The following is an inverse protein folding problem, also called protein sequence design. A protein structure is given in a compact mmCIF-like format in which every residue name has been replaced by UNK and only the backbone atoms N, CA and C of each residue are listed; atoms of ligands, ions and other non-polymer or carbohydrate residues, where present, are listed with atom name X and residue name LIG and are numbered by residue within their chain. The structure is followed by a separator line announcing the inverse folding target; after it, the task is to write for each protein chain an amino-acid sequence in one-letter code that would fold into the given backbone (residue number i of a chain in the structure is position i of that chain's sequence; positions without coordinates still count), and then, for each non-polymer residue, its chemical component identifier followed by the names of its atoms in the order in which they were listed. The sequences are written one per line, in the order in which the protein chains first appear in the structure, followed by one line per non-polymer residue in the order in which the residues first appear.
data_IF_916364995282
#
_entry.id   IF_916364995282
#
_cell.length_a   1.000
_cell.length_b   1.000
_cell.length_c   1.000
_cell.angle_alpha   90.00
_cell.angle_beta   90.00
_cell.angle_gamma   90.00
#
_symmetry.space_group_name_H-M   'P 1'
#
loop_
_entity.id
_entity.type
_entity.pdbx_description
1 polymer ?
#
# COMPACT_ATOMS: atom_id res chain seq x y z
N UNK A 1 -43.39 10.87 21.01
CA UNK A 1 -42.56 10.24 19.95
C UNK A 1 -41.26 10.04 20.04
N UNK A 2 -40.83 8.74 20.96
CA UNK A 2 -39.54 8.59 21.60
C UNK A 2 -38.52 8.15 20.35
N UNK A 3 -37.31 8.97 20.14
CA UNK A 3 -36.07 9.26 19.71
C UNK A 3 -35.38 7.92 19.84
N UNK A 4 -35.22 7.04 19.65
CA UNK A 4 -34.03 5.69 20.00
C UNK A 4 -32.42 6.29 20.33
N UNK A 5 -32.04 6.16 21.30
CA UNK A 5 -30.29 6.40 21.49
C UNK A 5 -29.65 5.92 20.35
N UNK A 6 -28.54 6.67 20.19
CA UNK A 6 -27.36 6.06 18.54
C UNK A 6 -26.62 4.95 19.57
N UNK A 7 -26.66 3.94 19.69
CA UNK A 7 -25.43 3.52 20.44
C UNK A 7 -23.81 3.82 20.19
N UNK A 8 -23.42 4.51 20.59
CA UNK A 8 -21.78 4.75 19.93
C UNK A 8 -20.82 3.41 20.04
N UNK A 9 -20.63 3.26 19.15
CA UNK A 9 -19.58 1.58 19.14
C UNK A 9 -18.01 2.34 19.99
N UNK A 10 -18.19 1.51 21.03
CA UNK A 10 -16.89 1.70 21.89
C UNK A 10 -15.65 1.23 20.80
N UNK A 11 -15.17 2.32 20.83
CA UNK A 11 -13.47 2.41 19.75
C UNK A 11 -12.71 0.90 20.79
N UNK A 12 -12.63 -0.15 20.42
CA UNK A 12 -11.61 -1.19 21.41
C UNK A 12 -9.98 -0.95 20.99
N UNK A 13 -9.69 -0.06 21.83
CA UNK A 13 -7.90 0.24 21.44
C UNK A 13 -7.27 -0.59 21.62
N UNK A 14 -6.08 -1.08 20.90
CA UNK A 14 -5.36 -1.93 21.15
C UNK A 14 -4.55 -1.62 22.02
N UNK A 15 -4.18 -2.37 23.23
CA UNK A 15 -3.94 -2.48 24.60
C UNK A 15 -2.03 -1.96 23.96
N UNK A 16 -1.80 -0.80 24.55
CA UNK A 16 0.04 -0.37 24.79
C UNK A 16 0.62 -1.24 24.52
N UNK A 17 0.79 -2.29 24.97
CA UNK A 17 1.87 -3.02 25.41
C UNK A 17 1.62 -4.11 24.32
N UNK A 18 1.05 -4.11 23.15
CA UNK A 18 1.29 -5.09 21.79
C UNK A 18 2.28 -4.17 20.48
N UNK A 19 2.06 -2.54 21.11
CA UNK A 19 3.24 -1.53 20.24
C UNK A 19 4.31 -1.79 20.75
N UNK A 20 4.63 -2.15 21.80
CA UNK A 20 5.83 -1.98 22.22
C UNK A 20 6.88 -2.86 22.38
N UNK A 21 6.28 -4.37 21.81
CA UNK A 21 7.05 -5.38 21.79
C UNK A 21 7.51 -5.50 20.60
N UNK A 22 7.27 -5.05 19.42
CA UNK A 22 7.80 -5.06 17.97
C UNK A 22 9.88 -4.28 17.67
N UNK A 23 9.38 -2.88 18.61
CA UNK A 23 10.93 -1.84 18.70
C UNK A 23 11.87 -2.04 19.80
N UNK A 24 11.43 -3.14 20.64
CA UNK A 24 12.32 -3.11 21.31
C UNK A 24 13.42 -4.68 22.00
N UNK A 25 12.46 -5.60 20.45
CA UNK A 25 13.50 -6.83 20.63
C UNK A 25 14.83 -6.80 19.79
N UNK A 26 15.40 -7.40 19.61
CA UNK A 26 17.08 -7.65 19.33
C UNK A 26 17.07 -8.35 17.81
N UNK A 27 17.21 -7.59 16.98
CA UNK A 27 17.35 -7.37 15.45
C UNK A 27 17.50 -9.26 15.07
N UNK A 28 18.38 -9.78 15.93
CA UNK A 28 18.92 -11.06 15.69
C UNK A 28 17.91 -12.15 15.96
N UNK A 29 17.33 -11.55 17.48
CA UNK A 29 16.38 -12.67 18.25
C UNK A 29 14.85 -12.62 17.55
N UNK A 30 14.59 -11.58 16.89
CA UNK A 30 13.24 -11.39 15.60
C UNK A 30 13.74 -12.35 14.53
N UNK A 31 14.95 -12.20 13.82
CA UNK A 31 15.16 -13.27 12.71
C UNK A 31 15.34 -14.58 12.79
N UNK A 32 15.61 -15.05 14.34
CA UNK A 32 15.70 -16.18 14.61
C UNK A 32 13.90 -17.07 15.08
N UNK A 33 13.07 -15.87 15.79
CA UNK A 33 12.09 -16.37 15.89
C UNK A 33 11.26 -16.55 14.65
N UNK A 34 11.52 -15.99 13.83
CA UNK A 34 10.77 -15.63 12.17
C UNK A 34 11.29 -16.77 11.27
N UNK A 35 12.34 -17.30 11.23
CA UNK A 35 12.95 -18.14 10.70
C UNK A 35 11.75 -19.86 11.23
N UNK A 36 11.44 -19.96 12.58
CA UNK A 36 10.68 -21.23 13.23
C UNK A 36 9.21 -20.72 12.71
N UNK A 37 8.56 -19.45 12.22
CA UNK A 37 7.66 -19.09 11.88
C UNK A 37 6.80 -20.27 10.34
N UNK A 38 5.64 -20.17 9.81
CA UNK A 38 4.88 -20.71 8.59
C UNK A 38 5.43 -20.01 7.80
N UNK A 39 6.06 -20.97 6.73
CA UNK A 39 6.13 -19.67 5.46
C UNK A 39 5.43 -20.21 4.49
N UNK A 40 5.02 -20.83 4.70
CA UNK A 40 3.42 -21.47 3.59
C UNK A 40 2.16 -20.25 3.73
N UNK A 41 2.14 -19.58 2.68
CA UNK A 41 0.77 -18.45 2.54
C UNK A 41 -0.75 -19.37 2.72
N UNK A 42 -1.62 -19.04 3.81
CA UNK A 42 -2.64 -19.64 4.02
C UNK A 42 -3.91 -18.47 4.49
N UNK A 43 -4.67 -18.73 4.34
CA UNK A 43 -6.08 -18.13 5.13
C UNK A 43 -5.73 -17.40 6.57
N UNK A 44 -6.18 -16.35 6.77
CA UNK A 44 -5.70 -16.28 8.41
C UNK A 44 -7.01 -15.44 8.55
N UNK A 45 -7.51 -15.59 9.60
CA UNK A 45 -8.85 -14.36 10.01
C UNK A 45 -7.80 -12.75 10.47
N UNK A 46 -7.83 -11.94 10.39
CA UNK A 46 -7.89 -10.78 11.06
C UNK A 46 -7.90 -11.07 12.51
N UNK A 47 -7.10 -10.32 13.74
CA UNK A 47 -7.50 -10.58 15.08
C UNK A 47 -7.84 -9.56 15.61
N UNK A 48 -7.27 -8.62 15.12
CA UNK A 48 -7.60 -7.24 15.81
C UNK A 48 -7.46 -6.23 14.77
N UNK A 49 -7.43 -4.66 15.20
CA UNK A 49 -7.83 -3.65 14.57
C UNK A 49 -8.96 -3.26 13.21
N UNK A 50 -8.76 -2.25 12.63
CA UNK A 50 -9.49 -2.45 11.47
C UNK A 50 -10.01 -2.77 10.72
N UNK A 51 -9.70 -3.95 10.76
CA UNK A 51 -10.20 -5.36 9.65
C UNK A 51 -9.85 -6.30 10.09
N UNK A 52 -10.57 -6.43 11.62
CA UNK A 52 -10.67 -7.50 12.45
C UNK A 52 -12.03 -8.11 11.74
N UNK A 53 -11.93 -9.58 12.03
CA UNK A 53 -12.74 -10.69 11.09
C UNK A 53 -12.54 -10.80 9.91
N UNK A 54 -12.04 -9.58 8.89
CA UNK A 54 -11.74 -10.47 7.33
C UNK A 54 -10.62 -11.15 7.83
N UNK A 55 -10.24 -11.95 6.19
CA UNK A 55 -9.46 -12.46 5.85
C UNK A 55 -8.20 -12.15 5.00
N UNK A 56 -7.23 -12.85 5.49
CA UNK A 56 -5.79 -12.30 4.43
C UNK A 56 -5.33 -13.72 4.54
N UNK A 57 -4.50 -13.93 3.04
CA UNK A 57 -3.55 -14.92 2.74
C UNK A 57 -2.48 -14.60 2.54
N UNK A 58 -1.51 -15.04 3.53
CA UNK A 58 -0.65 -14.89 3.77
C UNK A 58 0.51 -15.65 4.52
N UNK A 59 1.62 -15.86 5.05
CA UNK A 59 2.20 -17.07 6.03
C UNK A 59 2.36 -15.94 7.36
N UNK A 60 2.56 -16.51 8.84
CA UNK A 60 3.17 -15.89 9.66
C UNK A 60 4.60 -15.50 9.26
N UNK A 61 5.29 -16.02 8.86
CA UNK A 61 6.91 -15.39 8.44
C UNK A 61 7.22 -14.04 7.87
N UNK A 62 6.00 -14.34 6.59
CA UNK A 62 5.93 -13.09 6.04
C UNK A 62 5.73 -11.57 6.35
N UNK A 63 3.99 -11.57 6.81
CA UNK A 63 3.15 -10.81 7.34
C UNK A 63 2.82 -10.82 8.85
N UNK A 64 3.39 -10.89 9.71
CA UNK A 64 2.03 -11.36 11.00
C UNK A 64 1.71 -10.00 11.31
N UNK A 65 2.38 -8.66 11.62
CA UNK A 65 1.50 -7.74 11.68
C UNK A 65 -0.05 -7.48 11.11
N UNK A 66 -0.10 -8.06 9.48
CA UNK A 66 -0.89 -8.18 8.97
C UNK A 66 -2.11 -8.92 9.78
N UNK A 67 -1.59 -10.06 10.21
CA UNK A 67 -2.87 -11.28 10.83
C UNK A 67 -3.10 -10.92 11.86
N UNK A 68 -2.39 -10.36 12.42
CA UNK A 68 -2.76 -9.76 14.45
C UNK A 68 -3.36 -8.11 14.43
N UNK A 69 -3.27 -7.61 12.97
CA UNK A 69 -4.28 -6.68 12.31
C UNK A 69 -3.87 -5.40 13.46
N UNK A 70 -2.37 -4.93 13.55
CA UNK A 70 -2.03 -3.41 13.63
C UNK A 70 -1.23 -2.92 12.76
N UNK A 71 -0.39 -3.81 11.43
CA UNK A 71 0.02 -3.48 10.47
C UNK A 71 -1.04 -1.95 9.60
N UNK A 72 0.17 -0.60 9.55
CA UNK A 72 0.04 0.58 8.85
C UNK A 72 -1.06 0.95 9.85
N UNK A 73 -0.79 1.04 10.80
CA UNK A 73 -2.10 1.75 11.76
C UNK A 73 -2.65 3.23 11.46
N UNK A 74 -1.17 4.28 10.99
CA UNK A 74 -1.59 5.20 10.79
C UNK A 74 -2.41 6.02 9.05
N UNK A 75 -1.52 5.17 8.39
CA UNK A 75 -2.09 5.22 6.95
C UNK A 75 -3.93 4.34 6.79
N UNK A 76 -3.62 3.68 7.74
CA UNK A 76 -5.16 3.25 7.28
C UNK A 76 -6.17 4.18 8.46
N UNK A 77 -5.74 5.01 9.18
CA UNK A 77 -6.49 6.19 9.66
C UNK A 77 -6.37 7.41 8.74
N UNK A 78 -5.38 7.56 7.76
CA UNK A 78 -5.27 8.35 7.21
C UNK A 78 -6.47 8.17 5.64
N UNK A 79 -6.16 6.96 4.95
CA UNK A 79 -7.15 6.28 4.12
C UNK A 79 -8.32 6.47 4.67
N UNK A 80 -8.88 6.31 5.44
CA UNK A 80 -10.23 5.99 6.60
C UNK A 80 -10.95 7.95 6.74
N UNK A 81 -10.14 8.59 6.86
CA UNK A 81 -10.80 10.32 7.08
C UNK A 81 -10.56 10.55 5.58
N UNK A 82 -9.81 10.13 4.49
CA UNK A 82 -9.63 10.80 2.72
C UNK A 82 -10.66 10.03 1.91
N UNK A 83 -10.45 8.70 1.89
CA UNK A 83 -11.54 7.91 1.18
C UNK A 83 -13.34 7.97 1.58
N UNK A 84 -14.19 8.11 0.49
CA UNK A 84 -14.86 8.44 0.17
C UNK A 84 -15.98 7.33 -0.36
N UNK A 85 -16.97 6.77 -0.03
CA UNK A 85 -17.68 5.76 -0.88
C UNK A 85 -18.24 6.66 -2.54
N UNK A 86 -17.50 5.35 -3.26
CA UNK A 86 -18.09 5.71 -4.69
C UNK A 86 -16.62 6.31 -5.22
N UNK A 87 -15.86 7.03 -4.42
CA UNK A 87 -14.70 7.21 -5.13
C UNK A 87 -13.93 5.90 -5.97
N UNK A 88 -13.22 6.04 -6.76
CA UNK A 88 -11.81 5.27 -7.54
C UNK A 88 -10.30 5.38 -7.13
N UNK A 89 -9.84 4.58 -6.26
CA UNK A 89 -8.57 4.44 -5.62
C UNK A 89 -7.47 3.35 -5.87
N UNK A 90 -6.58 4.16 -6.14
CA UNK A 90 -5.01 2.99 -6.62
C UNK A 90 -4.53 2.70 -5.29
N UNK A 91 -4.31 1.60 -5.15
CA UNK A 91 -2.97 0.96 -3.97
C UNK A 91 -2.01 0.25 -5.04
N UNK A 92 -0.82 1.26 -5.26
CA UNK A 92 0.73 0.66 -5.61
C UNK A 92 1.56 0.11 -4.90
N UNK A 93 1.95 -1.26 -4.58
CA UNK A 93 2.42 -2.26 -4.23
C UNK A 93 1.66 -2.31 -2.84
N UNK A 94 0.41 -3.38 -3.37
CA UNK A 94 -0.30 -3.75 -2.77
C UNK A 94 0.59 -5.17 -1.31
N UNK A 95 1.32 -5.42 -2.02
CA UNK A 95 1.77 -7.00 -0.91
C UNK A 95 1.00 -8.00 -0.88
N UNK A 96 0.91 -8.28 0.09
CA UNK A 96 -0.59 -9.18 0.88
C UNK A 96 -1.67 -8.55 0.36
N UNK A 97 -1.97 -7.25 0.70
CA UNK A 97 -3.43 -6.48 0.01
C UNK A 97 -4.06 -6.57 1.14
N UNK A 98 -3.35 -6.04 2.52
CA UNK A 98 -3.98 -5.29 3.48
C UNK A 98 -4.60 -4.02 3.51
N UNK A 99 -3.91 -3.15 2.90
CA UNK A 99 -4.05 -1.81 2.55
C UNK A 99 -5.45 -2.21 1.14
N UNK A 100 -5.40 -2.82 0.37
CA UNK A 100 -6.36 -2.98 -0.48
C UNK A 100 -7.76 -3.12 0.02
N UNK A 101 -7.73 -4.17 0.86
CA UNK A 101 -8.78 -4.80 1.54
C UNK A 101 -9.46 -3.10 2.28
N UNK A 102 -8.61 -2.94 3.05
CA UNK A 102 -9.05 -1.52 3.69
C UNK A 102 -9.75 -0.41 2.60
N UNK A 103 -9.27 -0.14 2.00
CA UNK A 103 -9.95 1.17 0.64
C UNK A 103 -10.54 0.16 -0.04
N UNK A 104 -10.96 -0.98 -0.04
CA UNK A 104 -12.14 -1.98 -0.73
C UNK A 104 -13.52 -1.59 0.46
N UNK A 105 -13.40 -1.65 1.48
CA UNK A 105 -14.14 -1.11 2.44
C UNK A 105 -14.67 0.18 2.41
N UNK A 106 -13.62 0.89 2.39
CA UNK A 106 -14.12 2.63 2.35
C UNK A 106 -14.61 3.12 1.24
N UNK A 107 -14.22 2.72 -0.12
CA UNK A 107 -15.06 3.01 -1.37
C UNK A 107 -16.36 2.22 -1.45
N UNK A 108 -16.41 1.38 -0.93
CA UNK A 108 -17.98 0.63 -0.48
C UNK A 108 -18.17 0.22 -1.81
N UNK A 109 -19.53 -0.77 -2.24
CA UNK A 109 -19.75 -1.37 -3.11
C UNK A 109 -19.69 -0.37 -4.45
N UNK A 110 -19.82 1.09 -4.53
CA UNK A 110 -20.11 1.59 -5.41
C UNK A 110 -18.75 2.25 -6.03
N UNK A 111 -17.54 2.35 -5.33
CA UNK A 111 -16.11 2.76 -5.94
C UNK A 111 -15.83 1.39 -6.50
N UNK A 112 -14.87 1.87 -6.57
CA UNK A 112 -13.12 1.11 -7.12
C UNK A 112 -12.02 1.86 -6.75
N UNK A 113 -11.19 0.10 -6.12
CA UNK A 113 -10.22 0.03 -5.96
C UNK A 113 -9.06 -0.85 -7.89
N UNK A 114 -8.06 -0.25 -7.78
CA UNK A 114 -6.85 -1.06 -8.15
C UNK A 114 -6.23 -0.90 -7.82
N UNK A 115 -5.41 -2.10 -7.48
CA UNK A 115 -4.14 -2.79 -6.45
C UNK A 115 -3.31 -3.30 -7.40
N UNK A 116 -1.85 -3.12 -7.69
CA UNK A 116 -0.42 -3.30 -8.05
C UNK A 116 0.39 -3.98 -7.42
N UNK A 117 0.49 -5.24 -7.70
CA UNK A 117 1.00 -6.06 -7.18
C UNK A 117 2.26 -6.92 -8.48
N UNK A 118 3.41 -6.56 -8.36
CA UNK A 118 3.72 -7.51 -9.35
C UNK A 118 4.42 -8.82 -9.42
N UNK A 119 4.60 -9.66 -8.13
CA UNK A 119 4.72 -10.70 -7.57
C UNK A 119 3.88 -11.69 -7.98
N UNK A 120 3.98 -12.44 -8.85
CA UNK A 120 2.83 -13.24 -8.98
C UNK A 120 2.16 -14.20 -8.08
N UNK A 121 3.13 -14.72 -7.44
CA UNK A 121 2.98 -15.63 -6.21
C UNK A 121 1.92 -14.44 -5.12
N UNK A 122 2.45 -13.59 -4.68
CA UNK A 122 1.64 -12.46 -3.74
C UNK A 122 0.46 -12.13 -4.54
N UNK A 123 0.62 -11.13 -5.87
CA UNK A 123 -0.87 -11.41 -6.54
C UNK A 123 -1.80 -12.64 -6.50
N UNK A 124 -1.25 -13.40 -6.59
CA UNK A 124 -2.43 -14.66 -6.46
C UNK A 124 -3.09 -14.42 -4.99
N UNK A 125 -1.83 -14.31 -3.70
CA UNK A 125 -2.71 -14.43 -2.75
C UNK A 125 -3.68 -12.80 -2.30
N UNK A 126 -3.15 -11.62 -2.70
CA UNK A 126 -3.97 -10.38 -2.74
C UNK A 126 -5.57 -10.82 -3.42
N UNK A 127 -5.86 -11.54 -4.45
CA UNK A 127 -6.77 -12.30 -5.56
C UNK A 127 -7.73 -12.94 -4.31
N UNK A 128 -7.06 -13.65 -3.89
CA UNK A 128 -7.80 -14.94 -3.42
C UNK A 128 -8.27 -14.47 -1.71
N UNK A 129 -7.04 -12.93 -0.90
CA UNK A 129 -7.69 -12.38 -0.28
C UNK A 129 -8.91 -11.40 -0.62
N UNK A 130 -9.32 -10.66 -1.71
CA UNK A 130 -9.93 -10.31 -2.21
C UNK A 130 -11.67 -10.73 -2.39
N UNK A 131 -10.92 -12.30 -2.86
CA UNK A 131 -12.12 -13.47 -3.34
C UNK A 131 -12.91 -13.57 -2.00
N UNK A 132 -12.44 -14.05 -0.49
CA UNK A 132 -12.52 -14.24 0.86
C UNK A 132 -13.48 -13.04 0.97
N UNK A 133 -13.13 -12.15 1.10
CA UNK A 133 -14.06 -10.99 1.53
C UNK A 133 -14.73 -10.84 0.76
N UNK A 134 -15.11 -10.78 -0.02
CA UNK A 134 -16.52 -10.71 -1.19
C UNK A 134 -16.38 -9.10 -1.76
N UNK A 135 -14.80 -8.65 -1.99
CA UNK A 135 -14.47 -7.33 -2.15
C UNK A 135 -14.53 -6.81 -3.90
N UNK A 136 -15.95 -7.25 -4.56
CA UNK A 136 -16.17 -7.24 -5.71
C UNK A 136 -15.76 -5.80 -6.59
N UNK A 137 -15.63 -4.75 -5.89
CA UNK A 137 -15.01 -3.83 -6.15
C UNK A 137 -13.52 -3.45 -6.07
N UNK A 138 -12.65 -4.09 -5.86
CA UNK A 138 -11.31 -4.15 -5.67
C UNK A 138 -10.78 -5.51 -7.05
N UNK A 139 -10.10 -4.53 -8.07
CA UNK A 139 -9.28 -5.04 -9.40
C UNK A 139 -7.97 -5.54 -8.54
N UNK A 140 -7.65 -6.77 -8.58
CA UNK A 140 -6.31 -6.77 -9.05
C UNK A 140 -5.40 -7.17 -10.06
N UNK A 141 -4.32 -6.38 -10.61
CA UNK A 141 -3.43 -6.09 -11.53
C UNK A 141 -2.12 -6.78 -11.05
N UNK A 142 -1.63 -7.48 -11.83
CA UNK A 142 -0.20 -8.34 -11.33
C UNK A 142 0.87 -7.81 -12.19
N UNK A 143 0.76 -6.68 -11.89
CA UNK A 143 1.72 -6.13 -12.48
C UNK A 143 2.94 -4.86 -12.12
N UNK A 144 3.89 -4.23 -12.45
CA UNK A 144 4.70 -3.12 -11.93
C UNK A 144 4.27 -1.91 -12.98
N UNK A 145 4.46 -1.05 -11.62
CA UNK A 145 4.45 0.60 -12.48
C UNK A 145 5.72 1.03 -12.28
N UNK A 146 5.75 1.71 -13.56
CA UNK A 146 7.27 2.74 -13.87
C UNK A 146 7.01 3.32 -14.68
N UNK A 147 8.18 3.29 -15.49
CA UNK A 147 8.38 5.00 -16.70
C UNK A 147 8.67 3.88 -18.12
N UNK A 148 8.08 2.84 -18.42
CA UNK A 148 8.57 2.23 -19.98
C UNK A 148 7.34 2.78 -20.70
N UNK A 149 7.79 2.62 -22.44
CA UNK A 149 6.55 3.74 -22.60
C UNK A 149 5.63 2.68 -23.60
N UNK A 150 5.97 0.80 -23.47
CA UNK A 150 5.04 -0.14 -23.38
C UNK A 150 4.78 -1.21 -22.17
N UNK A 151 4.62 -1.76 -22.77
CA UNK A 151 4.47 -3.41 -21.67
C UNK A 151 6.47 -4.07 -21.68
N UNK A 152 6.96 -4.18 -20.85
CA UNK A 152 7.84 -4.64 -20.62
C UNK A 152 8.05 -6.05 -19.54
N UNK A 153 8.99 -6.91 -19.77
CA UNK A 153 9.32 -7.68 -19.13
C UNK A 153 10.41 -7.48 -18.34
N UNK A 154 10.88 -7.84 -17.06
CA UNK A 154 11.74 -7.65 -16.31
C UNK A 154 12.18 -8.80 -15.26
N UNK A 155 13.18 -8.91 -14.76
CA UNK A 155 13.64 -9.97 -13.53
C UNK A 155 13.86 -9.20 -12.02
N UNK A 156 13.19 -9.45 -11.04
CA UNK A 156 13.45 -9.31 -10.15
C UNK A 156 14.18 -9.91 -9.13
N UNK A 157 14.94 -9.76 -8.50
CA UNK A 157 14.84 -10.52 -6.79
C UNK A 157 13.70 -10.03 -6.06
N UNK A 158 13.78 -11.46 -5.23
CA UNK A 158 12.59 -11.22 -4.14
C UNK A 158 12.74 -11.75 -3.05
N UNK A 159 12.22 -11.11 -1.93
CA UNK A 159 12.54 -11.76 -0.53
C UNK A 159 11.13 -11.63 -0.03
N UNK A 160 10.46 -12.28 0.49
CA UNK A 160 8.93 -12.56 1.17
C UNK A 160 8.21 -11.76 0.68
N UNK A 161 7.79 -11.95 -0.69
CA UNK A 161 7.21 -11.66 -1.36
C UNK A 161 7.29 -10.12 -2.20
N UNK A 162 8.26 -9.43 -1.93
CA UNK A 162 8.33 -8.21 -1.49
C UNK A 162 9.90 -7.91 -3.13
N UNK A 163 9.77 -6.96 -3.56
CA UNK A 163 11.15 -7.03 -4.58
C UNK A 163 12.33 -6.83 -3.67
N UNK A 164 13.17 -6.70 -3.64
CA UNK A 164 14.47 -6.71 -3.05
C UNK A 164 15.76 -6.36 -3.94
N UNK A 165 16.05 -4.84 -3.85
CA UNK A 165 17.29 -4.31 -4.70
C UNK A 165 18.37 -4.33 -4.84
N UNK A 166 19.24 -5.13 -3.05
CA UNK A 166 20.18 -5.76 -2.29
C UNK A 166 20.46 -6.45 -2.60
N UNK A 167 19.71 -7.91 -3.47
CA UNK A 167 20.05 -8.77 -3.20
C UNK A 167 20.62 -9.17 -4.64
N UNK A 168 21.62 -9.81 -4.29
CA UNK A 168 23.04 -9.65 -5.10
C UNK A 168 23.59 -11.33 -5.26
N UNK A 169 23.39 -11.99 -6.50
CA UNK A 169 23.74 -12.97 -7.13
C UNK A 169 22.81 -14.41 -6.05
N UNK A 170 22.10 -15.25 -6.50
CA UNK A 170 21.73 -16.50 -5.80
C UNK A 170 20.66 -16.25 -5.10
N UNK A 171 19.90 -15.21 -5.64
CA UNK A 171 18.35 -14.87 -4.90
C UNK A 171 17.25 -15.90 -6.05
N UNK A 172 16.06 -15.80 -5.70
CA UNK A 172 15.02 -16.35 -6.53
C UNK A 172 14.66 -15.11 -7.30
N UNK A 173 14.98 -15.54 -8.45
CA UNK A 173 14.33 -14.21 -9.37
C UNK A 173 12.56 -14.54 -9.70
N UNK A 174 11.74 -13.32 -9.99
CA UNK A 174 10.43 -13.29 -10.54
C UNK A 174 10.94 -12.63 -11.71
N UNK A 175 10.30 -12.96 -12.67
CA UNK A 175 9.81 -12.28 -14.03
C UNK A 175 8.26 -11.41 -13.44
N UNK A 176 8.10 -10.31 -13.57
CA UNK A 176 7.28 -9.67 -13.42
C UNK A 176 6.74 -8.81 -14.89
N UNK A 177 6.25 -8.03 -15.17
CA UNK A 177 5.81 -7.05 -16.21
C UNK A 177 5.85 -5.69 -15.54
N UNK A 178 6.18 -4.78 -16.34
CA UNK A 178 6.01 -3.54 -15.65
C UNK A 178 5.55 -2.51 -17.10
N UNK A 179 4.88 -1.62 -16.66
CA UNK A 179 4.21 -0.75 -17.78
C UNK A 179 4.01 0.74 -17.45
N UNK A 180 3.98 1.77 -17.90
CA UNK A 180 3.44 2.87 -16.95
C UNK A 180 1.91 3.03 -17.10
N UNK A 181 1.82 3.72 -15.98
CA UNK A 181 0.28 4.17 -15.30
C UNK A 181 -0.52 4.60 -16.52
N UNK A 182 -0.10 5.70 -17.11
CA UNK A 182 -0.64 6.76 -18.40
C UNK A 182 -0.83 6.12 -19.96
N UNK A 183 -0.15 4.61 -19.74
CA UNK A 183 -0.38 4.09 -20.58
C UNK A 183 -1.64 2.72 -20.53
N UNK A 184 -1.33 2.07 -19.29
CA UNK A 184 -2.16 0.89 -19.13
C UNK A 184 -3.53 1.52 -18.59
N UNK A 185 -3.78 2.66 -18.11
CA UNK A 185 -5.03 3.31 -17.03
C UNK A 185 -6.41 3.01 -18.35
N UNK A 186 -5.96 3.77 -19.43
CA UNK A 186 -7.18 3.79 -20.73
C UNK A 186 -7.48 2.20 -21.14
N UNK A 187 -6.59 1.25 -20.79
CA UNK A 187 -6.54 -0.21 -21.38
C UNK A 187 -7.42 -0.84 -20.72
N UNK A 188 -7.02 -0.61 -19.07
CA UNK A 188 -8.00 -1.38 -17.98
C UNK A 188 -9.04 -0.86 -17.30
N UNK A 189 -9.25 0.28 -17.66
CA UNK A 189 -10.74 1.07 -17.05
C UNK A 189 -11.58 1.38 -17.61
N UNK A 190 -12.25 1.03 -18.28
CA UNK A 190 -13.27 1.74 -19.58
C UNK A 190 -13.82 2.69 -18.86
N UNK A 191 -14.00 3.98 -19.62
CA UNK A 191 -14.64 5.20 -19.68
C UNK A 191 -13.85 5.84 -18.69
N UNK A 192 -12.20 5.51 -18.64
CA UNK A 192 -11.32 6.14 -17.91
C UNK A 192 -12.04 7.13 -16.66
N UNK A 193 -11.91 6.58 -15.65
CA UNK A 193 -12.89 7.65 -14.17
C UNK A 193 -11.71 8.47 -13.97
N UNK A 194 -12.09 9.56 -13.28
CA UNK A 194 -11.15 10.04 -12.12
C UNK A 194 -10.60 9.45 -11.30
N UNK A 195 -9.16 9.62 -11.51
CA UNK A 195 -8.87 8.92 -9.80
C UNK A 195 -8.83 9.60 -8.92
N UNK A 196 -9.31 8.94 -7.56
CA UNK A 196 -9.58 10.31 -6.37
C UNK A 196 -9.00 10.44 -5.49
N UNK A 197 -7.56 9.22 -5.24
CA UNK A 197 -6.77 8.91 -4.46
C UNK A 197 -5.22 7.97 -4.66
N UNK A 198 -4.47 7.85 -4.12
CA UNK A 198 -3.68 6.91 -4.73
C UNK A 198 -2.06 6.88 -3.29
N UNK A 199 -2.00 5.22 -3.03
CA UNK A 199 -1.10 4.85 -1.75
C UNK A 199 -0.01 4.81 -3.28
N UNK A 200 0.98 5.22 -2.80
CA UNK A 200 2.40 4.55 -3.67
C UNK A 200 3.48 3.56 -2.51
N UNK A 201 3.98 2.59 -2.11
CA UNK A 201 4.84 1.88 -1.44
C UNK A 201 5.42 1.05 -2.49
N UNK A 202 6.85 1.49 -3.32
CA UNK A 202 7.05 0.27 -4.13
C UNK A 202 8.75 0.06 -3.91
N UNK A 203 8.99 0.00 -2.91
CA UNK A 203 10.49 -0.23 -2.10
C UNK A 203 11.70 0.40 -3.17
N UNK A 204 11.70 1.46 -3.29
CA UNK A 204 12.73 2.22 -3.95
C UNK A 204 12.26 2.80 -5.64
N UNK A 205 11.06 2.42 -6.02
CA UNK A 205 10.71 2.92 -7.72
C UNK A 205 10.15 3.90 -7.58
N UNK A 206 9.77 4.88 -6.83
CA UNK A 206 8.76 5.74 -6.61
C UNK A 206 8.63 6.89 -7.86
N UNK A 207 9.96 7.03 -7.68
CA UNK A 207 10.29 8.06 -9.04
C UNK A 207 9.86 7.88 -10.87
N UNK A 208 9.94 6.71 -10.79
CA UNK A 208 9.63 6.00 -12.29
C UNK A 208 8.20 5.31 -12.18
N UNK A 209 7.81 5.35 -11.04
CA UNK A 209 6.22 5.56 -10.62
C UNK A 209 5.44 6.60 -10.71
N UNK A 210 5.94 7.49 -10.42
CA UNK A 210 5.48 9.17 -10.56
C UNK A 210 5.78 9.64 -12.14
N UNK A 211 6.94 9.10 -12.66
CA UNK A 211 7.16 9.53 -14.17
C UNK A 211 5.97 8.89 -15.05
N UNK A 212 5.98 7.24 -14.87
CA UNK A 212 4.89 7.23 -15.44
C UNK A 212 3.82 7.24 -15.18
N UNK A 213 2.97 8.03 -14.68
CA UNK A 213 1.67 8.30 -14.04
C UNK A 213 1.71 10.05 -14.16
N UNK A 214 2.57 10.47 -14.25
CA UNK A 214 2.69 12.32 -14.62
C UNK A 214 1.42 12.46 -15.44
N UNK A 215 1.13 12.53 -16.36
CA UNK A 215 -0.32 12.72 -17.13
C UNK A 215 -1.42 12.33 -16.26
N UNK A 216 -2.08 11.83 -15.80
CA UNK A 216 -2.99 11.11 -14.83
C UNK A 216 -2.63 12.08 -13.30
N UNK A 217 -1.27 12.08 -12.88
CA UNK A 217 -1.38 13.04 -11.99
C UNK A 217 -1.51 14.47 -12.32
N UNK A 218 -1.58 15.11 -13.08
CA UNK A 218 -1.95 16.78 -13.79
C UNK A 218 -3.28 16.54 -14.10
N UNK A 219 -3.82 15.49 -14.65
CA UNK A 219 -5.14 16.08 -15.24
C UNK A 219 -5.87 15.59 -13.60
N UNK A 220 -5.94 14.89 -13.31
CA UNK A 220 -6.86 14.67 -11.86
C UNK A 220 -6.58 15.10 -10.48
N UNK A 221 -5.14 15.08 -10.24
CA UNK A 221 -4.96 15.75 -9.05
C UNK A 221 -4.80 14.97 -7.81
N UNK A 222 -5.08 14.00 -7.65
CA UNK A 222 -5.56 12.78 -6.74
C UNK A 222 -4.90 12.95 -5.42
N UNK A 223 -5.28 12.79 -3.83
CA UNK A 223 -5.11 12.76 -2.85
C UNK A 223 -3.94 11.87 -3.33
N UNK A 224 -2.41 12.25 -2.63
CA UNK A 224 -1.56 11.03 -2.69
C UNK A 224 -0.79 10.84 -1.30
N UNK A 225 -0.62 9.67 -0.86
CA UNK A 225 0.01 9.16 -0.02
C UNK A 225 0.80 8.04 -0.32
N UNK A 226 2.46 8.90 -0.05
CA UNK A 226 3.45 8.04 -0.91
C UNK A 226 4.67 7.74 0.32
N UNK A 227 4.70 6.64 0.25
CA UNK A 227 5.98 5.66 1.07
C UNK A 227 7.59 6.17 0.34
N UNK A 228 8.51 7.16 0.93
CA UNK A 228 9.64 7.62 0.73
C UNK A 228 10.66 6.52 0.80
N UNK A 229 11.45 5.29 0.31
CA UNK A 229 12.14 4.38 0.98
C UNK A 229 14.14 4.65 1.03
N UNK A 230 14.58 4.24 1.23
CA UNK A 230 15.78 4.86 1.70
C UNK A 230 16.43 4.20 -0.05
N UNK A 231 17.35 5.54 -0.31
CA UNK A 231 18.29 5.57 -1.48
C UNK A 231 17.17 6.26 -2.90
N UNK A 232 16.15 6.54 -2.52
CA UNK A 232 15.18 7.38 -3.57
C UNK A 232 15.74 9.14 -3.62
N UNK A 233 16.07 9.66 -4.53
CA UNK A 233 16.52 10.71 -4.63
C UNK A 233 15.06 11.58 -4.98
N UNK A 234 15.41 12.51 -2.87
CA UNK A 234 14.18 13.03 -2.92
C UNK A 234 13.87 14.09 -3.62
N UNK A 235 15.28 15.28 -3.84
CA UNK A 235 14.88 16.49 -4.45
C UNK A 235 14.01 16.41 -5.76
N UNK A 236 14.77 14.67 -6.65
CA UNK A 236 14.00 14.42 -8.08
C UNK A 236 12.63 13.99 -7.87
N UNK A 237 12.16 13.68 -6.39
CA UNK A 237 10.80 13.05 -6.16
C UNK A 237 10.34 14.09 -6.58
N UNK A 238 10.61 15.47 -5.26
CA UNK A 238 9.84 16.49 -5.35
C UNK A 238 9.56 17.52 -6.37
N UNK A 239 10.72 17.83 -6.97
CA UNK A 239 10.35 18.28 -8.60
C UNK A 239 9.43 17.45 -9.16
N UNK A 240 9.48 16.35 -9.55
CA UNK A 240 8.22 15.68 -10.08
C UNK A 240 7.38 15.73 -9.93
N UNK A 241 6.79 15.82 -8.57
CA UNK A 241 5.80 15.71 -8.16
C UNK A 241 5.44 17.60 -8.21
N UNK A 242 6.31 18.13 -7.54
CA UNK A 242 5.84 19.94 -8.07
C UNK A 242 5.20 20.23 -10.00
N UNK A 243 5.89 19.45 -10.50
CA UNK A 243 5.29 19.36 -12.13
C UNK A 243 4.55 18.73 -12.00
N UNK A 244 4.09 18.01 -11.42
CA UNK A 244 2.55 17.62 -11.47
C UNK A 244 1.53 18.13 -10.81
N UNK A 245 1.74 19.52 -10.39
CA UNK A 245 1.06 20.19 -9.60
C UNK A 245 0.78 19.84 -7.97
N UNK A 246 1.31 19.60 -7.44
CA UNK A 246 1.30 19.24 -5.95
C UNK A 246 2.62 20.20 -5.06
N UNK A 247 2.25 20.18 -4.03
CA UNK A 247 3.31 21.08 -3.35
C UNK A 247 4.18 20.14 -2.73
N UNK A 248 5.17 21.39 -2.49
CA UNK A 248 6.75 20.42 -2.31
C UNK A 248 6.63 19.94 -0.74
N UNK A 249 5.78 20.76 0.04
CA UNK A 249 5.83 20.16 1.61
C UNK A 249 4.80 19.19 1.69
N UNK A 250 5.64 18.14 2.28
CA UNK A 250 4.52 16.98 2.42
C UNK A 250 4.25 16.90 3.99
N UNK A 251 3.27 16.27 4.69
CA UNK A 251 2.53 15.96 6.23
C UNK A 251 3.10 14.75 6.13
N UNK A 252 3.69 14.23 7.24
CA UNK A 252 4.13 12.49 7.65
C UNK A 252 2.93 12.08 7.65
N UNK A 253 2.68 10.79 7.64
CA UNK A 253 0.82 10.49 7.96
C UNK A 253 1.57 10.07 9.51
N UNK A 254 2.13 9.49 9.94
CA UNK A 254 2.96 9.17 11.18
C UNK A 254 4.05 10.22 11.64
N UNK A 255 3.76 10.92 12.38
CA UNK A 255 4.88 12.26 12.59
C UNK A 255 5.91 11.45 13.94
N UNK A 256 7.00 11.37 13.70
CA UNK A 256 7.70 11.14 14.56
C UNK A 256 7.89 12.13 15.77
N UNK A 257 8.14 12.15 16.97
CA UNK A 257 8.62 12.86 17.74
C UNK A 257 9.75 13.67 17.27
N UNK A 258 9.56 14.86 17.48
CA UNK A 258 10.90 15.80 16.88
C UNK A 258 10.84 16.31 15.36
N UNK A 259 9.76 15.39 14.61
CA UNK A 259 9.60 15.11 13.23
C UNK A 259 9.59 16.71 12.67
N UNK A 260 10.14 17.61 12.04
CA UNK A 260 9.45 18.77 11.39
C UNK A 260 8.94 18.64 9.75
N UNK A 261 8.01 19.24 9.31
CA UNK A 261 7.48 18.88 7.64
C UNK A 261 8.79 19.19 6.42
N UNK A 262 10.08 19.41 7.13
CA UNK A 262 11.15 19.82 6.31
C UNK A 262 12.19 18.31 5.89
N UNK A 263 12.22 17.38 6.66
CA UNK A 263 12.73 16.09 6.64
C UNK A 263 12.22 14.71 6.37
N UNK A 264 12.14 14.59 5.39
CA UNK A 264 11.67 12.95 4.52
C UNK A 264 12.31 12.38 5.53
N UNK A 265 11.86 10.83 5.87
CA UNK A 265 12.68 10.06 6.44
C UNK A 265 12.43 8.88 5.91
N UNK A 266 13.74 8.14 5.72
CA UNK A 266 13.55 6.66 5.12
C UNK A 266 12.32 5.80 5.64
N UNK A 267 11.16 4.85 4.54
CA UNK A 267 10.60 4.28 4.83
C UNK A 267 9.25 4.41 5.96
N UNK A 268 9.09 6.27 5.14
CA UNK A 268 8.08 6.85 6.08
C UNK A 268 6.94 7.37 4.94
N UNK A 269 5.79 7.32 5.15
CA UNK A 269 4.31 7.41 4.19
C UNK A 269 4.48 9.05 4.64
N UNK A 270 4.18 9.80 3.77
CA UNK A 270 4.09 11.34 3.51
C UNK A 270 2.38 11.48 2.74
N UNK A 271 1.34 12.47 3.11
CA UNK A 271 0.46 12.95 2.08
C UNK A 271 1.16 14.25 1.04
N UNK A 272 0.79 14.24 -0.09
CA UNK A 272 1.16 14.90 -0.74
C UNK A 272 -0.34 16.29 -1.37
N UNK A 273 -0.42 17.55 -1.27
CA UNK A 273 -1.71 17.79 -1.55
C UNK A 273 -1.33 18.29 -2.68
N UNK A 274 -2.57 18.33 -3.77
CA UNK A 274 -2.65 19.16 -5.04
C UNK A 274 -2.87 20.49 -4.48
N UNK A 275 -1.47 21.46 -5.39
CA UNK A 275 -2.00 23.03 -5.58
C UNK A 275 -3.03 23.40 -5.76
#
# INVERSE_FOLDING_TARGET
MGGAPVRRKRNVGIPRRLRGLDNSMNPVLKASIRRLLPKQPVAHQIIAGPLRGMRIVTSWNDYPSAILGYNESALLRWLNANIHAGETWLDIGAHYGYTAMAMGRMVSARGRVFTFEPTPSTAGCVSRTVSLNKLAQVTVVPMALGYPSELELKRIATTRGMSDSTLKNGSDYVAIFVTSFDWLWPRICEGNPCIHGIKIDVQGMEIEVVRGMARSLKEWRPKLALEVHEGVNRETLLALLQDCGYARDAAPIEPAEGETTALFLDNRSYEFCPK
#
